data_IF_892392314931
#
_entry.id   IF_892392314931
#
_cell.length_a   1.000
_cell.length_b   1.000
_cell.length_c   1.000
_cell.angle_alpha   90.00
_cell.angle_beta   90.00
_cell.angle_gamma   90.00
#
_symmetry.space_group_name_H-M   'P 1'
#
loop_
_entity.id
_entity.type
_entity.pdbx_description
1 polymer ?
#
# COMPACT_ATOMS: atom_id res chain seq x y z
N UNK A 1 -40.37 -35.87 52.82
CA UNK A 1 -38.68 -35.30 53.29
C UNK A 1 -37.60 -35.75 51.88
N UNK A 2 -37.46 -35.23 51.03
CA UNK A 2 -36.48 -35.65 49.93
C UNK A 2 -37.41 -35.14 48.52
N UNK A 3 -37.27 -33.66 48.05
CA UNK A 3 -36.97 -33.83 46.50
C UNK A 3 -36.41 -31.80 46.59
N UNK A 4 -35.89 -31.63 46.99
CA UNK A 4 -34.89 -30.19 46.37
C UNK A 4 -33.38 -29.84 46.62
N UNK A 5 -33.08 -30.84 45.23
CA UNK A 5 -31.79 -30.93 44.85
C UNK A 5 -31.45 -31.79 43.43
N UNK A 6 -32.32 -30.90 42.49
CA UNK A 6 -31.95 -31.23 41.02
C UNK A 6 -31.91 -30.25 40.17
N UNK A 7 -31.86 -29.12 40.20
CA UNK A 7 -32.09 -27.88 39.01
C UNK A 7 -31.03 -26.86 39.00
N UNK A 8 -29.91 -27.21 39.47
CA UNK A 8 -28.94 -26.30 39.87
C UNK A 8 -27.51 -25.91 38.29
N UNK A 9 -27.06 -26.91 37.48
CA UNK A 9 -25.96 -26.99 36.69
C UNK A 9 -26.54 -26.50 35.23
N UNK A 10 -27.74 -25.85 35.15
CA UNK A 10 -28.52 -25.65 33.62
C UNK A 10 -27.96 -24.05 33.39
N UNK A 11 -27.63 -23.30 34.48
CA UNK A 11 -27.41 -21.87 34.34
C UNK A 11 -26.04 -21.17 33.75
N UNK A 12 -25.23 -22.34 34.14
CA UNK A 12 -24.03 -21.88 33.48
C UNK A 12 -22.84 -21.72 32.19
N UNK A 13 -23.60 -22.56 31.59
CA UNK A 13 -23.68 -22.56 30.15
C UNK A 13 -23.84 -21.49 29.35
N UNK A 14 -24.27 -20.43 29.57
CA UNK A 14 -25.22 -18.99 28.18
C UNK A 14 -24.00 -17.89 28.66
N UNK A 15 -22.58 -18.38 29.19
CA UNK A 15 -21.91 -17.38 28.85
C UNK A 15 -20.42 -16.41 28.73
N UNK A 16 -20.71 -18.03 27.54
CA UNK A 16 -19.19 -18.14 26.26
C UNK A 16 -19.23 -17.52 25.24
N UNK A 17 -20.54 -16.95 25.14
CA UNK A 17 -20.31 -16.75 23.54
C UNK A 17 -20.89 -15.00 23.35
N UNK A 18 -20.36 -14.37 23.91
CA UNK A 18 -19.94 -12.94 23.86
C UNK A 18 -18.61 -12.40 23.88
N UNK A 19 -17.62 -12.91 23.41
CA UNK A 19 -16.12 -12.58 23.59
C UNK A 19 -15.78 -12.98 21.52
N UNK A 20 -16.42 -11.84 20.63
CA UNK A 20 -16.15 -11.64 19.27
C UNK A 20 -16.61 -10.65 18.86
N UNK A 21 -16.22 -9.49 19.32
CA UNK A 21 -16.00 -8.15 18.98
C UNK A 21 -14.80 -7.84 19.08
N UNK A 22 -13.55 -7.83 18.09
CA UNK A 22 -12.67 -6.86 17.99
C UNK A 22 -12.56 -6.32 18.57
N UNK A 23 -12.78 -5.17 19.75
CA UNK A 23 -11.58 -3.61 19.48
C UNK A 23 -11.03 -3.58 18.97
N UNK A 24 -10.77 -3.79 17.42
CA UNK A 24 -9.68 -3.62 16.79
C UNK A 24 -10.29 -2.67 16.05
N UNK A 25 -9.29 -1.62 15.17
CA UNK A 25 -9.63 -0.36 14.90
C UNK A 25 -10.36 -1.29 13.33
N UNK A 26 -11.14 -0.69 12.49
CA UNK A 26 -11.65 -1.28 11.39
C UNK A 26 -11.42 -0.78 10.06
N UNK A 27 -11.14 -1.05 9.37
CA UNK A 27 -11.27 -0.52 8.23
C UNK A 27 -12.79 0.39 7.23
N UNK A 28 -12.49 2.01 7.02
CA UNK A 28 -13.68 2.46 6.63
C UNK A 28 -13.65 3.20 5.59
N UNK A 29 -12.36 2.98 4.67
CA UNK A 29 -12.55 3.28 2.90
C UNK A 29 -12.06 1.77 2.55
N UNK A 30 -13.38 2.09 1.29
CA UNK A 30 -13.07 0.90 0.22
C UNK A 30 -11.82 1.18 -0.58
N UNK A 31 -10.86 0.03 -0.99
CA UNK A 31 -10.09 0.21 -1.64
C UNK A 31 -10.35 -0.09 -3.04
N UNK A 32 -10.43 0.89 -4.16
CA UNK A 32 -10.52 0.89 -5.48
C UNK A 32 -9.23 0.59 -6.47
N UNK A 33 -9.17 0.19 -7.61
CA UNK A 33 -7.69 -0.07 -8.82
C UNK A 33 -8.35 0.98 -9.18
N UNK A 34 -7.59 2.02 -9.37
CA UNK A 34 -7.13 3.42 -10.34
C UNK A 34 -6.39 3.37 -11.32
N UNK A 35 -6.18 4.01 -12.39
CA UNK A 35 -4.63 3.91 -13.28
C UNK A 35 -4.67 5.42 -13.30
N UNK A 36 -3.02 5.27 -13.05
CA UNK A 36 -2.68 6.97 -12.96
C UNK A 36 -1.17 6.53 -13.60
N UNK A 37 -0.84 8.19 -14.35
CA UNK A 37 0.44 8.11 -15.04
C UNK A 37 1.59 9.06 -14.27
N UNK A 38 2.53 8.57 -14.34
CA UNK A 38 3.80 9.75 -13.93
C UNK A 38 4.50 9.78 -14.72
N UNK A 39 5.63 10.94 -14.61
CA UNK A 39 6.26 11.32 -15.33
C UNK A 39 7.87 11.08 -14.80
N UNK A 40 9.14 10.74 -15.66
CA UNK A 40 10.10 10.68 -15.01
C UNK A 40 10.80 12.08 -14.56
N UNK A 41 11.79 11.76 -13.54
CA UNK A 41 12.09 13.04 -12.78
C UNK A 41 12.84 13.82 -13.83
N UNK A 42 13.86 12.80 -14.11
CA UNK A 42 14.67 13.45 -15.11
C UNK A 42 14.45 14.12 -16.66
N UNK A 43 14.30 15.02 -16.73
CA UNK A 43 14.31 14.96 -18.69
C UNK A 43 13.37 15.86 -18.73
N UNK A 44 11.89 16.23 -17.57
CA UNK A 44 10.91 16.68 -17.89
C UNK A 44 10.75 17.88 -17.10
N UNK A 45 9.71 18.88 -17.63
CA UNK A 45 9.29 20.09 -16.82
C UNK A 45 9.25 19.87 -14.90
N UNK A 46 9.81 19.90 -13.84
CA UNK A 46 9.71 19.71 -12.58
C UNK A 46 8.28 19.86 -11.97
N UNK A 47 7.14 20.83 -12.73
CA UNK A 47 5.67 21.07 -12.67
C UNK A 47 5.12 19.44 -13.08
N UNK A 48 5.87 18.63 -13.42
CA UNK A 48 5.43 17.53 -14.06
C UNK A 48 4.62 16.43 -12.49
N UNK A 49 3.82 16.16 -12.45
CA UNK A 49 3.60 14.72 -11.36
C UNK A 49 4.64 13.50 -11.86
N UNK A 50 5.53 13.32 -10.99
CA UNK A 50 6.49 12.04 -11.24
C UNK A 50 6.79 11.74 -9.84
N UNK A 51 6.12 11.90 -8.88
CA UNK A 51 6.20 11.15 -7.40
C UNK A 51 4.49 10.35 -7.38
N UNK A 52 4.23 9.98 -6.38
CA UNK A 52 3.55 9.14 -5.85
C UNK A 52 2.88 9.09 -4.24
N UNK A 53 1.73 9.29 -3.86
CA UNK A 53 1.69 9.96 -1.96
C UNK A 53 0.74 8.14 -2.13
N UNK A 54 0.83 7.50 -1.34
CA UNK A 54 -0.08 6.74 -0.88
C UNK A 54 -0.93 6.76 0.44
N UNK A 55 -0.77 7.71 1.08
CA UNK A 55 -1.77 8.39 2.10
C UNK A 55 -3.27 8.95 1.36
N UNK A 56 -2.86 9.34 0.54
CA UNK A 56 -3.67 10.11 -0.41
C UNK A 56 -4.19 9.72 -1.99
N UNK A 57 -3.50 8.42 -2.03
CA UNK A 57 -3.91 7.31 -3.14
C UNK A 57 -3.79 8.50 -4.45
N UNK A 58 -2.45 9.45 -4.30
CA UNK A 58 -2.64 10.39 -5.77
C UNK A 58 -0.96 10.38 -6.38
N UNK A 59 -0.75 10.95 -7.32
CA UNK A 59 0.11 11.44 -8.33
C UNK A 59 0.69 12.27 -7.76
N UNK A 60 1.89 13.34 -7.50
CA UNK A 60 2.10 14.53 -6.81
C UNK A 60 3.26 14.70 -7.53
N UNK A 61 3.52 16.33 -7.45
CA UNK A 61 4.52 16.85 -7.49
C UNK A 61 5.68 17.31 -7.11
N UNK A 62 7.02 17.24 -7.30
CA UNK A 62 8.07 16.74 -6.39
C UNK A 62 8.79 18.52 -6.04
N UNK A 63 8.19 19.42 -6.79
CA UNK A 63 8.47 20.88 -6.58
C UNK A 63 7.93 21.36 -5.46
N UNK A 64 6.41 20.88 -5.15
CA UNK A 64 5.35 21.54 -4.12
C UNK A 64 5.39 20.45 -3.18
N UNK A 65 5.63 19.15 -3.17
CA UNK A 65 4.98 18.21 -2.59
C UNK A 65 6.36 17.54 -1.80
N UNK A 66 6.88 17.12 -0.80
CA UNK A 66 8.25 16.65 -0.38
C UNK A 66 7.53 15.18 0.65
N UNK A 67 6.68 15.31 0.66
CA UNK A 67 5.93 13.72 1.40
C UNK A 67 5.08 12.74 0.52
N UNK A 68 5.64 12.58 -0.58
CA UNK A 68 6.00 11.34 -1.25
C UNK A 68 6.03 10.07 -0.86
N UNK A 69 5.55 8.92 -1.85
CA UNK A 69 6.31 7.61 -1.09
C UNK A 69 7.67 6.91 -2.43
N UNK A 70 7.21 6.94 -2.85
CA UNK A 70 8.22 6.74 -3.97
C UNK A 70 7.84 8.14 -5.66
N UNK A 71 8.73 7.93 -6.56
CA UNK A 71 8.87 8.47 -7.24
C UNK A 71 9.14 7.66 -9.19
N UNK A 72 9.28 7.80 -10.01
CA UNK A 72 9.72 7.40 -11.07
C UNK A 72 10.41 8.11 -12.04
N UNK A 73 11.59 7.58 -12.72
CA UNK A 73 12.82 8.26 -13.62
C UNK A 73 12.77 7.24 -14.70
N UNK A 74 13.83 7.30 -15.72
CA UNK A 74 14.14 6.77 -16.88
C UNK A 74 15.69 7.28 -16.59
N UNK A 75 16.49 6.21 -16.13
CA UNK A 75 17.79 6.36 -15.92
C UNK A 75 18.42 6.81 -17.71
N UNK A 76 19.98 7.00 -17.57
CA UNK A 76 20.80 7.67 -18.63
C UNK A 76 20.99 6.15 -19.50
N UNK A 77 20.65 4.70 -19.50
CA UNK A 77 20.78 3.64 -20.33
C UNK A 77 19.31 3.19 -20.78
N UNK A 78 18.47 3.88 -20.17
CA UNK A 78 16.57 4.11 -20.91
C UNK A 78 16.06 3.06 -20.07
N UNK A 79 16.63 2.73 -18.71
CA UNK A 79 16.06 1.57 -18.15
C UNK A 79 14.41 2.81 -16.95
N UNK A 80 13.77 2.54 -17.34
CA UNK A 80 12.37 2.57 -16.33
C UNK A 80 12.64 2.34 -14.65
N UNK A 81 12.43 3.16 -13.87
CA UNK A 81 12.79 3.05 -12.68
C UNK A 81 11.57 3.50 -11.72
N UNK A 82 11.33 2.80 -10.49
CA UNK A 82 10.33 3.21 -9.53
C UNK A 82 11.71 3.39 -8.18
N UNK A 83 11.60 4.45 -7.90
CA UNK A 83 12.66 5.02 -7.24
C UNK A 83 11.76 5.08 -5.44
N UNK A 84 12.05 4.03 -4.41
CA UNK A 84 11.39 4.40 -3.33
C UNK A 84 12.85 5.68 -2.53
N UNK A 85 12.09 6.32 -1.25
CA UNK A 85 13.09 7.36 -0.74
C UNK A 85 14.28 7.29 -0.40
N UNK A 86 14.94 6.08 -0.12
CA UNK A 86 16.15 5.58 -0.10
C UNK A 86 17.21 5.80 -1.10
N UNK A 87 17.25 5.50 -2.44
CA UNK A 87 17.77 6.26 -3.53
C UNK A 87 17.54 7.57 -4.12
N UNK A 88 16.46 8.05 -3.66
CA UNK A 88 16.21 9.75 -3.19
C UNK A 88 16.85 10.27 -2.56
N UNK A 89 17.49 9.63 -1.21
CA UNK A 89 18.59 10.56 -0.23
C UNK A 89 17.37 11.01 0.56
N UNK A 90 16.31 10.85 0.96
CA UNK A 90 15.23 11.53 1.26
C UNK A 90 14.95 10.31 3.01
N UNK A 91 16.03 9.18 3.08
CA UNK A 91 15.94 8.14 3.96
C UNK A 91 15.40 6.92 3.31
N UNK A 92 15.15 6.14 4.53
CA UNK A 92 15.04 4.42 4.12
C UNK A 92 13.51 4.21 4.75
N UNK A 93 12.79 4.82 4.30
CA UNK A 93 11.37 4.83 4.54
C UNK A 93 10.33 4.15 3.76
N UNK A 94 10.31 4.18 2.59
CA UNK A 94 9.64 3.13 1.62
C UNK A 94 9.63 2.20 1.49
N UNK A 95 9.60 1.78 0.40
CA UNK A 95 9.90 0.59 -0.19
C UNK A 95 9.15 -0.64 -1.40
N UNK A 96 9.46 -1.26 -1.86
CA UNK A 96 9.31 -2.23 -2.54
C UNK A 96 9.56 -3.82 -3.19
N UNK A 97 8.65 -4.52 -3.05
CA UNK A 97 8.81 -5.93 -3.30
C UNK A 97 8.18 -6.21 -4.35
N UNK A 98 8.94 -6.81 -5.63
CA UNK A 98 8.37 -7.80 -7.00
C UNK A 98 7.45 -8.64 -6.52
N UNK A 99 6.53 -8.67 -6.98
CA UNK A 99 5.06 -10.18 -6.89
C UNK A 99 5.84 -10.65 -8.31
N UNK A 100 6.12 -12.20 -7.99
CA UNK A 100 5.38 -13.36 -9.39
C UNK A 100 4.07 -13.69 -9.21
N UNK A 101 2.75 -13.19 -8.27
CA UNK A 101 1.77 -13.09 -8.44
C UNK A 101 0.41 -12.13 -9.66
N UNK A 102 0.20 -12.42 -10.38
CA UNK A 102 -0.90 -11.50 -10.96
C UNK A 102 -1.30 -10.58 -10.21
N UNK A 103 -1.54 -9.39 -9.88
CA UNK A 103 -2.37 -8.49 -9.80
C UNK A 103 -3.34 -8.31 -8.96
N UNK A 104 -4.63 -8.94 -9.64
CA UNK A 104 -5.85 -9.74 -9.23
C UNK A 104 -5.33 -10.92 -8.14
N UNK A 105 -4.42 -11.47 -8.16
CA UNK A 105 -4.43 -12.59 -7.14
C UNK A 105 -3.63 -11.90 -6.07
N UNK A 106 -3.35 -10.73 -5.58
CA UNK A 106 -2.27 -10.16 -4.55
C UNK A 106 -3.76 -9.81 -3.77
N UNK A 107 -4.26 -10.19 -2.42
CA UNK A 107 -4.53 -10.49 -1.74
C UNK A 107 -4.50 -9.45 -0.24
N UNK A 108 -3.30 -9.55 0.30
CA UNK A 108 -2.70 -8.86 1.37
C UNK A 108 -0.65 -8.65 1.17
N UNK A 109 -0.77 -7.44 1.39
CA UNK A 109 0.81 -6.99 1.41
C UNK A 109 1.54 -7.67 2.72
N UNK A 110 2.89 -8.23 1.94
CA UNK A 110 4.32 -8.92 3.20
C UNK A 110 3.78 -7.88 4.11
N UNK A 111 4.36 -8.63 5.13
CA UNK A 111 4.66 -7.39 6.71
C UNK A 111 5.93 -7.23 6.86
N UNK A 112 7.15 -7.43 5.76
CA UNK A 112 8.01 -7.16 5.56
C UNK A 112 8.89 -7.57 4.43
N UNK A 113 10.13 -7.09 4.42
CA UNK A 113 11.36 -7.61 3.28
C UNK A 113 10.80 -6.28 2.44
N UNK A 114 10.52 -5.38 2.16
CA UNK A 114 10.49 -4.11 0.87
C UNK A 114 12.00 -3.80 1.01
N UNK A 115 12.13 -3.98 0.09
CA UNK A 115 13.68 -3.02 -0.44
C UNK A 115 13.51 -1.61 -0.74
N UNK A 116 14.04 -1.05 0.51
CA UNK A 116 14.14 0.37 0.55
C UNK A 116 15.24 1.33 0.24
N UNK A 117 16.25 0.50 -0.11
CA UNK A 117 17.94 1.10 -0.83
C UNK A 117 17.79 1.15 -2.01
N UNK A 118 17.06 0.45 -3.39
CA UNK A 118 17.43 0.34 -4.62
C UNK A 118 15.96 0.41 -5.27
N UNK A 119 16.25 1.26 -6.46
CA UNK A 119 15.54 1.51 -7.37
C UNK A 119 15.22 0.04 -7.72
N UNK A 120 13.79 0.13 -7.93
CA UNK A 120 13.38 -1.26 -8.91
C UNK A 120 12.97 -1.09 -10.29
N UNK A 121 14.04 -1.71 -10.94
CA UNK A 121 13.68 -1.55 -12.41
C UNK A 121 12.45 -2.56 -12.99
N UNK A 122 11.59 -1.39 -13.70
CA UNK A 122 10.52 -2.18 -14.17
C UNK A 122 10.49 -2.03 -15.53
N UNK A 123 9.93 -3.26 -15.96
CA UNK A 123 8.81 -3.18 -17.45
C UNK A 123 7.43 -3.24 -17.43
N UNK A 124 7.30 -3.28 -18.47
CA UNK A 124 5.58 -3.76 -18.77
C UNK A 124 5.21 -4.77 -17.90
N UNK A 125 4.06 -4.70 -17.88
CA UNK A 125 3.58 -6.67 -17.00
C UNK A 125 4.51 -6.64 -15.61
N UNK A 126 5.52 -5.49 -14.83
CA UNK A 126 5.80 -5.35 -13.80
C UNK A 126 4.47 -5.77 -12.61
N UNK A 127 4.68 -6.32 -11.65
CA UNK A 127 3.66 -6.36 -10.98
C UNK A 127 4.83 -6.25 -9.81
N UNK A 128 4.39 -5.26 -8.70
CA UNK A 128 4.73 -4.75 -7.43
C UNK A 128 4.02 -4.50 -6.17
N UNK A 129 4.10 -4.61 -4.82
CA UNK A 129 3.45 -4.17 -4.12
C UNK A 129 4.78 -3.44 -2.97
N UNK A 130 4.20 -2.19 -3.03
CA UNK A 130 4.96 -0.77 -2.38
C UNK A 130 4.68 -1.02 -0.86
N UNK A 131 5.13 -0.45 -0.22
CA UNK A 131 5.26 0.03 1.37
C UNK A 131 5.26 1.99 1.49
N UNK A 132 4.21 2.44 2.05
CA UNK A 132 4.76 3.99 2.36
C UNK A 132 5.99 4.15 2.97
N UNK A 133 6.11 5.36 3.53
CA UNK A 133 6.87 5.56 4.49
C UNK A 133 6.16 5.22 6.12
N UNK A 134 6.75 5.02 7.21
CA UNK A 134 5.82 5.22 8.81
C UNK A 134 5.24 7.14 8.98
N UNK A 135 4.00 5.94 8.98
CA UNK A 135 3.15 7.73 9.25
C UNK A 135 2.48 7.02 11.19
N UNK A 136 1.72 7.82 11.47
CA UNK A 136 1.26 8.26 12.69
C UNK A 136 0.01 8.27 12.42
N UNK A 137 -0.88 6.78 12.04
CA UNK A 137 -2.52 6.81 11.89
C UNK A 137 -3.52 7.24 12.84
N UNK A 138 -4.63 7.47 12.46
CA UNK A 138 -5.44 8.29 13.46
C UNK A 138 -5.83 8.05 14.66
N UNK A 139 -5.28 6.68 15.01
CA UNK A 139 -5.71 5.91 16.12
C UNK A 139 -4.25 6.33 17.01
N UNK A 140 -3.59 6.95 17.02
CA UNK A 140 -2.17 7.46 17.35
C UNK A 140 -0.90 6.62 17.27
N UNK A 141 -1.48 4.98 16.63
CA UNK A 141 -0.39 4.18 16.53
C UNK A 141 0.56 4.31 15.33
N UNK A 142 1.62 3.73 15.21
CA UNK A 142 2.57 3.94 14.17
C UNK A 142 1.88 2.67 13.25
N UNK A 143 2.26 3.16 11.36
CA UNK A 143 1.72 2.33 10.73
C UNK A 143 2.15 2.96 9.74
N UNK A 144 1.97 2.45 8.29
CA UNK A 144 2.25 2.05 6.79
C UNK A 144 1.07 2.16 6.21
N UNK A 145 1.22 2.45 4.62
CA UNK A 145 -0.32 1.99 4.09
C UNK A 145 0.39 1.70 2.69
N UNK A 146 0.22 0.63 2.03
CA UNK A 146 0.16 -0.20 1.35
C UNK A 146 -0.32 -0.48 -0.34
N UNK A 147 0.13 -1.10 -1.15
CA UNK A 147 -0.29 -1.31 -2.36
C UNK A 147 0.13 -1.93 -3.20
N UNK A 148 -0.55 -2.55 -4.53
CA UNK A 148 -0.12 -3.21 -5.35
C UNK A 148 -0.07 -2.64 -6.47
N UNK A 149 0.40 -2.65 -7.43
CA UNK A 149 0.75 -1.89 -8.78
C UNK A 149 1.53 -2.77 -9.59
N UNK A 150 0.85 -2.28 -10.97
CA UNK A 150 0.79 -3.11 -12.28
C UNK A 150 1.47 -2.46 -13.76
N UNK A 151 2.44 -2.52 -14.19
CA UNK A 151 2.68 -1.38 -15.21
C UNK A 151 2.35 -1.66 -16.26
N UNK A 152 1.51 -0.78 -17.15
CA UNK A 152 0.73 -1.22 -18.33
C UNK A 152 1.38 -0.45 -19.61
N UNK A 153 2.19 0.19 -18.98
CA UNK A 153 3.02 1.03 -20.42
C UNK A 153 4.16 2.44 -20.04
N UNK A 154 5.11 2.20 -20.36
CA UNK A 154 6.26 2.87 -20.62
C UNK A 154 6.69 3.53 -21.78
N UNK A 155 6.34 4.85 -21.95
CA UNK A 155 6.48 5.83 -23.31
C UNK A 155 7.72 6.30 -23.35
N UNK A 156 8.78 6.27 -23.82
CA UNK A 156 9.83 6.78 -23.58
C UNK A 156 9.64 8.10 -24.43
N UNK A 157 9.30 8.56 -25.74
CA UNK A 157 9.13 9.91 -25.83
C UNK A 157 8.52 10.68 -25.38
N UNK A 158 7.53 10.65 -24.71
CA UNK A 158 7.52 11.31 -23.03
C UNK A 158 7.52 11.27 -21.77
N UNK A 159 8.08 10.10 -21.78
CA UNK A 159 8.93 9.80 -20.67
C UNK A 159 8.25 9.43 -19.35
N UNK A 160 6.98 8.92 -20.16
CA UNK A 160 5.70 8.55 -19.07
C UNK A 160 5.52 7.04 -18.56
N UNK A 161 5.24 6.57 -17.41
CA UNK A 161 5.16 5.53 -16.93
C UNK A 161 3.26 5.42 -16.64
N UNK A 162 2.67 4.28 -17.16
CA UNK A 162 1.14 4.68 -16.76
C UNK A 162 1.05 2.88 -16.18
N UNK A 163 0.25 3.02 -15.07
CA UNK A 163 0.09 1.93 -14.49
C UNK A 163 -1.30 1.94 -13.68
N UNK A 164 -1.82 0.40 -13.09
CA UNK A 164 -2.90 0.63 -12.62
C UNK A 164 -2.59 0.22 -10.84
N UNK A 165 -3.07 0.92 -10.04
CA UNK A 165 -2.87 0.71 -8.65
C UNK A 165 -3.69 0.61 -8.06
N UNK A 166 -4.09 -0.05 -6.64
CA UNK A 166 -4.83 -0.07 -5.57
C UNK A 166 -4.23 -0.11 -4.59
N UNK A 167 -4.56 1.25 -3.76
CA UNK A 167 -4.17 2.16 -3.07
C UNK A 167 -4.64 1.68 -1.52
N UNK A 168 -4.66 1.21 -0.59
CA UNK A 168 -5.34 0.45 0.62
C UNK A 168 -4.87 1.90 1.98
N UNK A 169 -6.33 2.93 1.55
CA UNK A 169 -5.41 4.34 2.57
C UNK A 169 -6.01 3.81 3.80
N UNK A 170 -6.20 2.46 3.75
CA UNK A 170 -6.83 2.61 6.01
C UNK A 170 -5.18 2.02 6.52
N UNK A 171 -5.08 3.11 7.14
CA UNK A 171 -3.34 3.15 7.81
C UNK A 171 -3.07 1.85 9.11
N UNK A 172 -2.31 1.44 8.50
CA UNK A 172 -1.77 -0.15 9.48
C UNK A 172 -2.63 -1.33 8.38
N UNK A 173 -3.41 -1.08 7.54
CA UNK A 173 -4.38 -2.05 7.00
C UNK A 173 -3.51 -2.90 5.49
N UNK A 174 -3.53 -4.23 5.90
CA UNK A 174 -2.85 -4.47 4.38
C UNK A 174 -3.31 -5.38 3.30
N UNK A 175 -4.73 -5.51 3.50
CA UNK A 175 -5.50 -5.81 2.78
C UNK A 175 -5.60 -5.03 1.05
N UNK A 176 -5.63 -5.82 0.11
CA UNK A 176 -5.10 -5.35 -1.40
C UNK A 176 -5.89 -5.89 -1.99
N UNK A 177 -7.50 -6.19 -1.68
CA UNK A 177 -8.87 -6.54 -2.40
C UNK A 177 -9.67 -5.13 -2.53
N UNK A 178 -10.07 -5.08 -3.86
CA UNK A 178 -11.37 -4.52 -3.78
C UNK A 178 -12.36 -4.20 -3.04
N UNK A 179 -12.98 -3.04 -2.15
CA UNK A 179 -13.57 -2.86 -1.09
C UNK A 179 -13.09 -2.84 0.13
N UNK A 180 -13.84 -2.83 1.37
CA UNK A 180 -13.25 -2.21 2.61
C UNK A 180 -12.31 -3.48 3.25
N UNK A 181 -11.01 -3.44 3.93
CA UNK A 181 -9.97 -4.41 4.03
C UNK A 181 -10.73 -4.94 4.91
N UNK A 182 -10.23 -6.37 5.74
CA UNK A 182 -10.68 -6.87 6.37
C UNK A 182 -8.82 -7.41 7.61
N UNK A 183 -8.12 -6.41 7.28
CA UNK A 183 -7.21 -7.26 7.78
C UNK A 183 -5.73 -6.39 7.38
#
# INVERSE_FOLDING_TARGET
>A
MRYVLRYLPLFALALVAACGDSLGIQASAANKVDTVSMYALSKTPVATPSAYNMSFGAVVRTDGFTAFDFAFDIDSTGRALLLPTGPLKLGRLSGFQVSALAFDSIRIAPSGRYNLDSALVVDVNTVAIAQSRPVTCPNGLPGAYYAKLHVLSIVDSTRRLTMEILDDTNCGFRGLQVGVPRS
#
